data_IF_014973816283
#
_entry.id   IF_014973816283
#
_cell.length_a   1.000
_cell.length_b   1.000
_cell.length_c   1.000
_cell.angle_alpha   90.00
_cell.angle_beta   90.00
_cell.angle_gamma   90.00
#
_symmetry.space_group_name_H-M   'P 1'
#
loop_
_entity.id
_entity.type
_entity.pdbx_description
1 polymer ?
#
# COMPACT_ATOMS: atom_id res chain seq x y z
N UNK A 1 -63.85 27.01 19.84
CA UNK A 1 -62.34 27.32 20.64
C UNK A 1 -61.50 26.10 19.78
N UNK A 2 -61.26 27.22 18.42
CA UNK A 2 -59.98 28.20 17.87
C UNK A 2 -58.79 28.38 18.97
N UNK A 3 -57.90 28.17 18.56
CA UNK A 3 -56.52 29.09 18.20
C UNK A 3 -55.82 27.73 17.78
N UNK A 4 -55.14 29.44 16.19
CA UNK A 4 -53.96 28.84 15.47
C UNK A 4 -52.67 29.28 16.38
N UNK A 5 -51.61 29.37 15.73
CA UNK A 5 -50.72 30.01 15.90
C UNK A 5 -49.09 28.86 16.00
N UNK A 6 -48.33 29.12 15.12
CA UNK A 6 -47.81 30.03 14.08
C UNK A 6 -45.87 29.46 13.54
N UNK A 7 -46.00 29.92 12.58
CA UNK A 7 -44.25 29.19 11.86
C UNK A 7 -43.49 29.82 12.43
N UNK A 8 -41.96 28.74 12.76
CA UNK A 8 -40.95 29.87 12.86
C UNK A 8 -40.14 28.36 12.08
N UNK A 9 -39.66 29.31 11.08
CA UNK A 9 -38.73 28.65 9.92
C UNK A 9 -37.42 29.07 10.33
N UNK A 10 -36.43 28.08 10.88
CA UNK A 10 -34.88 28.62 11.27
C UNK A 10 -33.83 28.33 10.28
N UNK A 11 -33.96 29.65 9.23
CA UNK A 11 -32.79 29.99 8.82
C UNK A 11 -31.60 29.93 9.32
N UNK A 12 -30.70 29.33 9.02
CA UNK A 12 -29.28 28.91 9.23
C UNK A 12 -28.43 29.87 8.70
N UNK A 13 -28.38 30.79 8.45
CA UNK A 13 -27.45 32.27 7.94
C UNK A 13 -26.04 31.30 6.74
N UNK A 14 -25.83 31.42 6.55
CA UNK A 14 -24.63 31.44 5.29
C UNK A 14 -23.43 32.26 5.52
N UNK A 15 -22.27 32.09 6.38
CA UNK A 15 -21.10 33.22 6.45
C UNK A 15 -19.76 32.19 6.44
N UNK A 16 -18.74 32.04 5.73
CA UNK A 16 -17.63 32.00 5.94
C UNK A 16 -17.03 31.82 4.55
N UNK A 17 -16.37 32.28 4.22
CA UNK A 17 -15.96 32.50 2.14
C UNK A 17 -14.07 31.78 2.42
N UNK A 18 -14.07 31.02 1.66
CA UNK A 18 -12.85 30.51 1.27
C UNK A 18 -12.81 30.77 -0.32
N UNK A 19 -12.02 30.99 -0.91
CA UNK A 19 -12.11 31.45 -2.34
C UNK A 19 -11.49 29.77 -2.89
N UNK A 20 -12.39 29.43 -3.68
CA UNK A 20 -12.06 28.04 -4.51
C UNK A 20 -11.95 29.08 -6.17
N UNK A 21 -10.83 29.29 -6.78
CA UNK A 21 -10.45 29.49 -8.25
C UNK A 21 -11.43 28.36 -9.00
N UNK A 22 -12.69 29.62 -9.82
CA UNK A 22 -13.31 29.35 -10.68
C UNK A 22 -12.73 29.03 -12.14
N UNK A 23 -11.81 28.26 -12.80
CA UNK A 23 -11.52 28.36 -14.02
C UNK A 23 -12.55 28.28 -14.82
N UNK A 24 -13.02 29.69 -15.41
CA UNK A 24 -13.93 29.96 -16.71
C UNK A 24 -13.07 29.05 -17.72
N UNK A 25 -13.74 28.21 -18.24
CA UNK A 25 -13.12 27.56 -19.51
C UNK A 25 -14.22 28.59 -21.00
N UNK A 26 -13.45 29.57 -21.37
CA UNK A 26 -13.85 30.02 -22.90
C UNK A 26 -13.69 28.71 -23.51
N UNK A 27 -14.89 28.38 -24.49
CA UNK A 27 -15.11 28.24 -25.60
C UNK A 27 -14.71 28.97 -26.85
N UNK A 28 -13.66 28.99 -27.41
CA UNK A 28 -13.75 29.39 -28.74
C UNK A 28 -14.01 28.68 -30.08
N UNK A 29 -15.32 28.97 -30.62
CA UNK A 29 -15.67 28.53 -31.53
C UNK A 29 -15.23 29.40 -32.67
N UNK A 30 -14.47 29.23 -33.93
CA UNK A 30 -14.12 29.67 -35.40
C UNK A 30 -15.08 28.81 -36.16
N UNK A 31 -15.54 29.18 -36.97
CA UNK A 31 -16.15 28.77 -37.97
C UNK A 31 -14.75 28.42 -38.96
N UNK A 32 -14.77 27.42 -40.01
CA UNK A 32 -14.56 27.67 -41.42
C UNK A 32 -13.53 27.06 -41.97
N UNK A 33 -14.37 25.69 -43.20
CA UNK A 33 -13.80 25.14 -44.24
C UNK A 33 -12.86 24.23 -44.60
N UNK A 34 -13.82 23.41 -45.68
CA UNK A 34 -13.11 22.68 -46.37
C UNK A 34 -11.70 22.80 -46.73
N UNK A 35 -11.74 20.21 -46.64
CA UNK A 35 -10.53 19.54 -47.17
C UNK A 35 -9.38 20.45 -47.75
N UNK A 36 -8.13 19.63 -46.68
CA UNK A 36 -7.19 18.71 -47.42
C UNK A 36 -6.32 17.89 -46.57
N UNK A 37 -6.15 16.58 -46.86
CA UNK A 37 -5.61 15.42 -46.50
C UNK A 37 -3.87 15.63 -46.12
N UNK A 38 -4.27 15.86 -44.33
CA UNK A 38 -2.38 15.54 -44.32
C UNK A 38 -2.29 15.13 -43.00
N UNK A 39 -1.64 13.80 -42.55
CA UNK A 39 -0.93 13.07 -41.27
C UNK A 39 -1.00 14.07 -40.79
N UNK A 40 -0.96 14.23 -39.49
CA UNK A 40 -0.19 14.80 -38.02
C UNK A 40 0.16 14.06 -37.62
N UNK A 41 1.58 13.65 -36.76
CA UNK A 41 2.35 13.15 -36.26
C UNK A 41 2.62 14.03 -35.10
N UNK A 42 1.89 14.15 -34.25
CA UNK A 42 2.23 15.05 -32.54
C UNK A 42 3.49 14.01 -32.27
N UNK A 43 4.91 13.99 -32.17
CA UNK A 43 5.37 13.53 -31.51
C UNK A 43 6.09 14.71 -30.12
N UNK A 44 5.84 14.00 -29.48
CA UNK A 44 5.64 14.51 -27.75
C UNK A 44 7.12 14.03 -27.61
N UNK A 45 8.48 15.01 -27.21
CA UNK A 45 9.40 14.96 -26.79
C UNK A 45 9.13 14.86 -25.12
N UNK A 46 9.40 14.08 -24.54
CA UNK A 46 9.55 14.65 -22.65
C UNK A 46 11.30 14.88 -22.35
N UNK A 47 11.82 16.48 -22.52
CA UNK A 47 12.73 16.34 -22.08
C UNK A 47 12.92 15.99 -20.43
N UNK A 48 14.37 14.73 -20.08
CA UNK A 48 14.63 14.52 -19.07
C UNK A 48 15.01 15.86 -18.05
N UNK A 49 15.06 16.25 -17.24
CA UNK A 49 16.29 16.96 -16.56
C UNK A 49 17.57 16.35 -16.63
N UNK A 50 18.40 16.68 -16.59
CA UNK A 50 20.08 16.29 -15.98
C UNK A 50 20.50 16.55 -15.20
N UNK A 51 21.09 16.22 -13.59
CA UNK A 51 21.47 16.77 -12.35
C UNK A 51 22.87 17.27 -12.90
N UNK A 52 23.64 18.47 -12.53
CA UNK A 52 24.71 19.52 -12.78
C UNK A 52 25.98 18.58 -12.91
N UNK A 53 27.01 18.54 -13.17
CA UNK A 53 28.06 18.17 -12.83
C UNK A 53 28.99 18.97 -11.56
N UNK A 54 29.26 17.84 -10.75
CA UNK A 54 30.01 17.77 -9.81
C UNK A 54 31.70 18.64 -10.35
N UNK A 55 31.56 20.10 -9.87
CA UNK A 55 33.06 20.66 -10.09
C UNK A 55 34.11 20.27 -9.63
N UNK A 56 34.85 18.91 -9.46
CA UNK A 56 36.38 18.59 -9.21
C UNK A 56 37.20 19.97 -8.99
N UNK A 57 37.61 20.92 -8.36
CA UNK A 57 38.50 21.67 -7.97
C UNK A 57 40.00 21.16 -7.68
N UNK A 58 41.04 21.12 -8.75
CA UNK A 58 42.06 21.18 -8.61
C UNK A 58 42.75 21.96 -8.27
N UNK A 59 43.73 22.13 -7.06
CA UNK A 59 45.04 23.56 -7.30
C UNK A 59 44.54 23.68 -5.25
N UNK A 60 45.63 23.36 -4.59
CA UNK A 60 46.99 23.80 -4.51
C UNK A 60 48.18 22.88 -3.82
N UNK A 61 49.37 23.32 -4.88
CA UNK A 61 50.47 22.90 -4.23
C UNK A 61 51.29 23.85 -3.44
N UNK A 62 52.12 23.60 -2.68
CA UNK A 62 53.56 23.70 -2.12
C UNK A 62 53.37 24.10 -0.81
N UNK A 63 54.50 23.68 -0.24
CA UNK A 63 54.82 24.10 1.41
C UNK A 63 55.80 22.78 2.20
N UNK A 64 57.26 22.83 1.73
CA UNK A 64 58.43 21.89 2.25
C UNK A 64 58.20 22.40 3.81
N UNK A 65 58.11 21.98 4.57
CA UNK A 65 59.06 22.48 5.64
C UNK A 65 58.93 21.15 7.06
N UNK A 66 60.26 21.00 7.37
CA UNK A 66 61.04 19.93 8.30
C UNK A 66 60.03 19.67 9.51
N UNK A 67 60.67 18.59 10.25
CA UNK A 67 60.79 18.13 11.12
C UNK A 67 59.49 18.47 12.94
N UNK A 68 58.82 17.67 13.29
CA UNK A 68 58.63 17.20 14.54
C UNK A 68 57.66 15.89 14.78
N UNK A 69 58.41 15.06 15.18
CA UNK A 69 57.54 13.39 15.23
C UNK A 69 56.69 14.07 16.74
N UNK A 70 55.75 13.63 16.54
CA UNK A 70 54.52 13.23 17.30
C UNK A 70 53.39 12.26 17.12
N UNK A 71 53.41 11.12 17.75
CA UNK A 71 52.97 9.34 17.65
C UNK A 71 51.37 10.22 17.51
N UNK A 72 50.90 9.37 16.32
CA UNK A 72 49.47 9.57 16.44
C UNK A 72 49.28 7.74 16.34
N UNK A 73 49.65 6.96 17.03
CA UNK A 73 48.94 5.64 17.61
C UNK A 73 47.58 5.94 17.62
N UNK A 74 47.08 5.04 16.66
CA UNK A 74 45.71 3.98 16.79
C UNK A 74 44.86 4.29 15.86
N UNK A 75 44.38 2.86 15.43
CA UNK A 75 43.63 2.04 14.99
C UNK A 75 42.39 2.52 13.85
N UNK A 76 42.56 3.23 12.90
CA UNK A 76 41.29 3.70 12.20
C UNK A 76 39.97 2.17 12.72
N UNK A 77 39.06 2.37 13.27
CA UNK A 77 37.96 1.85 13.22
C UNK A 77 37.92 1.16 11.90
N UNK A 78 37.58 -0.16 11.22
CA UNK A 78 37.14 -0.71 10.38
C UNK A 78 35.50 -0.83 10.18
N UNK A 79 35.38 0.64 9.06
CA UNK A 79 33.90 0.49 9.00
C UNK A 79 33.19 -0.15 8.73
N UNK A 80 32.25 -1.05 9.44
CA UNK A 80 31.75 -2.47 9.05
C UNK A 80 30.68 -1.80 7.87
N UNK A 81 30.78 -2.13 6.66
CA UNK A 81 30.01 -2.06 5.74
C UNK A 81 28.76 -2.33 5.84
N UNK A 82 27.67 -1.58 5.30
CA UNK A 82 26.26 -1.26 6.22
C UNK A 82 25.77 -2.42 5.33
N UNK A 83 25.90 -3.68 5.15
CA UNK A 83 24.55 -4.72 4.71
C UNK A 83 23.65 -4.19 4.85
N UNK A 84 23.22 -3.65 3.59
CA UNK A 84 21.40 -3.48 2.78
C UNK A 84 20.97 -4.98 2.87
N UNK A 85 21.19 -5.45 4.21
CA UNK A 85 20.21 -6.38 4.22
C UNK A 85 18.67 -5.55 4.30
N UNK A 86 17.95 -5.96 3.01
CA UNK A 86 16.08 -5.59 3.28
C UNK A 86 15.31 -5.85 4.24
N UNK A 87 15.65 -4.30 5.64
CA UNK A 87 15.02 -4.48 6.41
C UNK A 87 13.73 -4.48 6.43
N UNK A 88 13.22 -5.66 6.04
CA UNK A 88 11.21 -5.45 5.79
C UNK A 88 11.19 -4.44 7.28
N UNK A 89 10.97 -3.34 7.10
CA UNK A 89 10.29 -2.72 8.32
C UNK A 89 9.32 -3.26 9.40
N UNK A 90 9.67 -3.75 10.17
CA UNK A 90 8.44 -4.41 11.20
C UNK A 90 7.32 -2.89 11.44
N UNK A 91 5.90 -3.50 10.89
CA UNK A 91 4.81 -2.81 10.73
C UNK A 91 4.40 -3.19 12.31
N UNK A 92 3.77 -2.19 12.64
CA UNK A 92 3.33 -2.59 14.38
C UNK A 92 1.90 -3.09 13.67
N UNK A 93 1.59 -4.56 14.55
CA UNK A 93 0.01 -4.67 14.05
C UNK A 93 -1.31 -4.08 15.58
N UNK A 94 -1.97 -3.90 14.73
CA UNK A 94 -3.16 -3.24 15.21
C UNK A 94 -4.27 -3.92 15.75
N UNK A 95 -4.88 -4.04 16.84
CA UNK A 95 -5.31 -5.22 17.01
C UNK A 95 -6.87 -4.89 17.38
N UNK A 96 -8.53 -5.83 16.42
CA UNK A 96 -9.12 -5.35 15.94
C UNK A 96 -10.15 -6.03 17.56
N UNK A 97 -11.55 -6.05 18.16
CA UNK A 97 -12.23 -6.58 18.96
C UNK A 97 -12.28 -8.08 18.36
N UNK A 98 -12.67 -8.34 16.88
CA UNK A 98 -12.64 -10.03 16.52
C UNK A 98 -11.57 -10.69 17.08
N UNK A 99 -10.42 -10.16 17.49
CA UNK A 99 -9.23 -10.77 17.76
C UNK A 99 -7.99 -10.49 16.56
N UNK A 100 -8.61 -10.42 15.03
CA UNK A 100 -7.69 -9.96 13.92
C UNK A 100 -6.75 -9.18 14.08
N UNK A 101 -5.88 -9.48 13.72
CA UNK A 101 -4.66 -8.15 13.82
C UNK A 101 -3.91 -7.64 12.52
N UNK A 102 -4.37 -6.51 12.27
CA UNK A 102 -3.11 -5.71 10.83
C UNK A 102 -2.63 -4.91 10.96
N UNK A 103 -2.30 -4.60 9.33
CA UNK A 103 -0.84 -3.60 9.66
C UNK A 103 -0.74 -3.47 8.02
N UNK A 104 -0.98 -2.23 7.19
CA UNK A 104 -1.22 -1.76 6.33
C UNK A 104 1.14 -1.32 6.27
N UNK A 105 0.86 -2.07 5.02
CA UNK A 105 2.67 -2.07 4.57
C UNK A 105 2.90 -1.01 3.48
N UNK A 106 1.63 -0.82 3.10
CA UNK A 106 1.27 0.00 1.87
C UNK A 106 -0.17 0.09 1.75
N UNK A 107 -0.69 1.15 2.12
CA UNK A 107 -2.01 1.85 1.64
C UNK A 107 -2.25 1.65 0.02
N UNK A 108 -3.09 0.87 -0.47
CA UNK A 108 -3.12 1.11 -1.48
C UNK A 108 -3.87 2.66 -2.02
N UNK A 109 -3.75 3.24 -3.72
CA UNK A 109 -4.18 4.12 -4.23
C UNK A 109 -5.27 4.01 -4.97
N UNK A 110 -5.64 2.81 -5.47
CA UNK A 110 -6.90 2.83 -6.44
C UNK A 110 -8.42 2.51 -5.89
N UNK A 111 -9.20 1.75 -6.19
CA UNK A 111 -10.68 1.78 -5.64
C UNK A 111 -10.56 1.14 -4.46
N UNK A 112 -11.58 1.43 -3.10
CA UNK A 112 -11.76 0.40 -2.43
C UNK A 112 -12.20 -1.04 -2.67
N UNK A 113 -12.11 -2.22 -2.19
CA UNK A 113 -12.51 -3.55 -2.12
C UNK A 113 -14.24 -3.35 -1.73
N UNK A 114 -15.07 -4.16 -2.67
CA UNK A 114 -16.85 -4.01 -2.16
C UNK A 114 -17.01 -5.66 -2.30
N UNK A 115 -17.69 -5.63 -1.42
CA UNK A 115 -18.53 -6.75 -1.00
C UNK A 115 -18.82 -7.82 -2.62
N UNK A 116 -18.83 -9.00 -2.59
CA UNK A 116 -19.51 -9.60 -4.01
C UNK A 116 -18.85 -9.08 -5.33
N UNK A 117 -17.46 -8.14 -4.84
CA UNK A 117 -17.09 -7.66 -6.07
C UNK A 117 -15.97 -9.06 -6.64
N UNK A 118 -15.64 -9.39 -7.97
CA UNK A 118 -14.45 -10.36 -8.31
C UNK A 118 -13.17 -9.54 -8.15
N UNK A 119 -12.09 -10.31 -7.20
CA UNK A 119 -10.51 -9.26 -7.42
C UNK A 119 -9.53 -10.43 -7.53
N UNK A 120 -8.84 -9.66 -7.57
CA UNK A 120 -7.22 -10.47 -7.48
C UNK A 120 -5.94 -9.73 -6.51
N UNK A 121 -5.72 -11.08 -5.87
CA UNK A 121 -4.76 -10.77 -4.96
C UNK A 121 -3.04 -11.91 -5.11
N UNK A 122 -2.50 -10.99 -4.96
CA UNK A 122 -0.59 -11.68 -4.06
C UNK A 122 -1.10 -12.11 -2.86
N UNK A 123 -0.84 -13.28 -2.23
CA UNK A 123 -0.18 -13.41 -0.82
C UNK A 123 0.69 -14.43 -0.61
N UNK A 124 1.25 -14.09 0.49
CA UNK A 124 1.88 -15.52 0.95
C UNK A 124 1.41 -15.79 2.43
N UNK A 125 0.75 -16.97 2.82
CA UNK A 125 0.57 -17.39 4.27
C UNK A 125 1.93 -18.30 4.66
N UNK A 126 1.93 -18.39 6.09
CA UNK A 126 2.78 -18.29 6.80
C UNK A 126 2.54 -19.25 8.59
N UNK A 127 3.07 -20.00 9.23
CA UNK A 127 2.41 -19.80 10.36
C UNK A 127 3.53 -19.56 11.23
N UNK A 128 3.46 -18.89 12.47
CA UNK A 128 4.05 -18.32 13.37
C UNK A 128 5.61 -18.70 13.87
N UNK A 129 5.69 -20.08 13.18
CA UNK A 129 7.14 -20.77 13.51
C UNK A 129 7.82 -20.63 11.94
N UNK A 130 7.21 -19.56 11.03
CA UNK A 130 7.69 -18.78 9.87
C UNK A 130 7.60 -19.90 8.67
N UNK A 131 7.26 -21.13 9.16
CA UNK A 131 6.72 -22.21 7.83
C UNK A 131 5.78 -21.69 6.93
N UNK A 132 6.05 -21.11 5.82
CA UNK A 132 5.44 -20.62 4.68
C UNK A 132 4.66 -22.01 4.00
N UNK A 133 3.31 -21.72 3.93
CA UNK A 133 2.55 -23.39 4.23
C UNK A 133 1.97 -23.06 2.40
N UNK A 134 1.66 -22.14 1.62
CA UNK A 134 0.81 -21.35 0.43
C UNK A 134 1.39 -19.92 0.52
N UNK A 135 1.06 -19.90 -1.11
CA UNK A 135 1.90 -18.43 -1.92
C UNK A 135 1.46 -18.67 -2.89
N UNK A 136 0.62 -17.40 -3.76
CA UNK A 136 0.16 -17.12 -5.23
C UNK A 136 1.80 -17.06 -6.02
N UNK A 137 2.99 -16.63 -5.47
CA UNK A 137 3.85 -16.38 -6.14
C UNK A 137 4.47 -17.91 -6.53
N UNK A 138 4.47 -18.68 -5.80
CA UNK A 138 4.81 -20.43 -6.14
C UNK A 138 4.02 -20.79 -7.69
N UNK A 139 2.78 -20.60 -7.43
CA UNK A 139 1.57 -21.00 -8.20
C UNK A 139 1.67 -20.57 -9.58
N UNK A 140 2.85 -19.04 -9.68
CA UNK A 140 2.93 -18.00 -10.60
C UNK A 140 1.43 -17.06 -11.09
N UNK A 141 0.80 -17.04 -10.20
CA UNK A 141 -0.31 -15.83 -10.46
C UNK A 141 -1.44 -15.35 -9.23
N UNK A 142 -1.50 -14.60 -9.47
CA UNK A 142 -2.82 -14.18 -8.29
C UNK A 142 -3.88 -15.06 -8.03
N UNK A 143 -4.19 -15.30 -6.30
CA UNK A 143 -5.83 -15.72 -6.25
C UNK A 143 -6.71 -14.88 -6.89
N UNK A 144 -7.44 -15.28 -7.95
CA UNK A 144 -8.99 -14.55 -8.10
C UNK A 144 -10.36 -15.08 -7.52
N UNK A 145 -11.06 -14.55 -6.49
CA UNK A 145 -12.19 -14.96 -5.95
C UNK A 145 -13.39 -13.55 -5.64
N UNK A 146 -13.98 -13.96 -5.39
CA UNK A 146 -15.34 -12.98 -5.33
C UNK A 146 -15.01 -12.77 -3.21
N UNK A 147 -14.68 -11.25 -2.77
CA UNK A 147 -14.29 -10.96 -1.75
C UNK A 147 -15.95 -10.55 -1.02
N UNK A 148 -15.70 -11.24 0.63
CA UNK A 148 -16.76 -10.85 1.34
C UNK A 148 -18.72 -12.23 1.26
N UNK A 149 -18.18 -13.22 0.15
CA UNK A 149 -19.07 -14.05 -0.14
C UNK A 149 -18.55 -15.24 0.48
N UNK A 150 -17.17 -15.67 1.30
CA UNK A 150 -17.21 -17.19 2.11
C UNK A 150 -16.40 -18.00 0.88
N UNK A 151 -15.67 -17.05 -0.61
CA UNK A 151 -15.14 -17.72 -1.09
C UNK A 151 -13.70 -17.95 -0.51
N UNK A 152 -13.31 -17.33 0.25
CA UNK A 152 -12.63 -17.37 1.26
C UNK A 152 -11.94 -17.56 2.69
N UNK A 153 -11.03 -17.99 3.35
CA UNK A 153 -11.08 -18.34 4.95
C UNK A 153 -11.71 -16.34 5.12
N UNK A 154 -12.57 -16.86 6.29
CA UNK A 154 -13.09 -15.52 7.49
C UNK A 154 -11.90 -14.54 7.49
N UNK A 155 -11.35 -14.65 7.76
CA UNK A 155 -10.26 -13.70 8.38
C UNK A 155 -9.58 -12.76 7.09
N UNK A 156 -9.83 -13.11 5.69
CA UNK A 156 -9.53 -12.74 4.95
C UNK A 156 -10.78 -11.69 4.04
N UNK A 157 -12.16 -11.64 4.02
CA UNK A 157 -12.96 -11.65 4.01
C UNK A 157 -12.97 -10.33 5.13
N UNK A 158 -12.76 -10.05 6.16
CA UNK A 158 -12.81 -9.39 7.39
C UNK A 158 -11.65 -8.39 6.72
N UNK A 159 -10.07 -9.13 6.55
CA UNK A 159 -9.22 -8.60 6.98
C UNK A 159 -9.47 -7.18 5.20
N UNK A 160 -9.68 -7.60 4.23
CA UNK A 160 -9.86 -6.93 2.98
C UNK A 160 -11.15 -6.04 2.85
N UNK A 161 -11.85 -6.58 3.48
CA UNK A 161 -13.55 -5.74 3.24
C UNK A 161 -13.19 -4.86 4.25
N UNK A 162 -12.49 -4.87 5.51
CA UNK A 162 -12.85 -4.27 6.53
C UNK A 162 -13.82 -4.88 7.79
N UNK A 163 -14.33 -4.60 9.19
CA UNK A 163 -15.28 -4.46 9.76
C UNK A 163 -14.50 -4.07 10.94
N UNK A 164 -15.77 -4.04 12.43
CA UNK A 164 -15.32 -3.16 13.14
C UNK A 164 -13.45 -3.17 13.61
N UNK A 165 -13.52 -2.44 13.85
CA UNK A 165 -11.81 -1.75 14.22
C UNK A 165 -10.84 -2.64 13.50
N UNK A 166 -11.30 -2.63 11.92
CA UNK A 166 -10.24 -3.28 10.63
C UNK A 166 -11.18 -2.11 9.08
N UNK A 167 -9.98 -1.22 9.02
CA UNK A 167 -10.14 -0.56 7.84
C UNK A 167 -10.51 -1.32 6.28
N UNK A 168 -11.18 -0.61 5.34
CA UNK A 168 -10.88 -1.58 4.39
C UNK A 168 -9.54 -1.83 3.69
N UNK A 169 -9.33 -2.11 2.72
CA UNK A 169 -8.14 -1.89 2.22
C UNK A 169 -8.65 -1.28 0.27
N UNK A 170 -7.39 -0.83 -0.18
CA UNK A 170 -7.52 -0.48 -1.48
C UNK A 170 -6.92 -1.21 -2.55
N UNK A 171 -7.12 -0.92 -3.71
CA UNK A 171 -6.15 -1.52 -4.74
C UNK A 171 -5.04 -0.95 -4.67
N UNK A 172 -3.78 -1.94 -4.88
CA UNK A 172 -2.68 -1.19 -5.02
C UNK A 172 -1.84 -1.78 -3.66
N UNK A 173 -2.85 -1.75 -2.43
CA UNK A 173 -2.11 -2.03 -0.93
C UNK A 173 -1.53 -2.83 -0.79
N UNK A 174 -0.97 -3.22 0.19
CA UNK A 174 -0.11 -4.55 1.07
C UNK A 174 -0.15 -4.35 2.18
N UNK A 175 -1.30 -5.39 2.91
CA UNK A 175 -1.28 -5.79 4.30
C UNK A 175 -1.20 -7.05 4.83
N UNK A 176 -0.43 -6.74 5.77
CA UNK A 176 -0.43 -8.02 7.21
C UNK A 176 -1.63 -8.26 8.01
N UNK A 177 -1.89 -9.44 7.59
CA UNK A 177 -2.92 -10.31 8.72
C UNK A 177 -2.18 -11.14 9.35
N UNK A 178 -2.61 -11.04 10.84
CA UNK A 178 -2.62 -11.71 11.76
C UNK A 178 -4.29 -12.62 12.20
N UNK A 179 -4.29 -13.69 12.03
CA UNK A 179 -5.56 -14.29 12.08
C UNK A 179 -5.78 -15.54 13.35
N UNK A 180 -6.54 -15.43 13.88
CA UNK A 180 -6.87 -16.62 14.61
C UNK A 180 -7.33 -17.59 14.66
N UNK A 181 -7.23 -18.36 15.14
CA UNK A 181 -7.88 -19.69 14.68
C UNK A 181 -9.29 -19.75 14.06
N UNK A 182 -10.43 -19.04 14.72
CA UNK A 182 -11.49 -19.04 14.45
C UNK A 182 -12.06 -18.55 13.45
N UNK A 183 -10.82 -17.69 12.97
CA UNK A 183 -10.44 -16.62 11.46
C UNK A 183 -10.41 -17.29 10.44
N UNK A 184 -9.61 -18.38 10.84
CA UNK A 184 -8.85 -19.15 9.86
C UNK A 184 -9.43 -20.70 9.55
N UNK A 185 -8.92 -21.94 9.66
CA UNK A 185 -9.25 -23.20 9.45
C UNK A 185 -9.38 -24.01 11.17
N UNK A 186 -9.58 -23.35 12.31
CA UNK A 186 -9.83 -23.93 13.61
C UNK A 186 -9.19 -24.99 14.45
N UNK A 187 -10.58 -25.80 14.71
CA UNK A 187 -9.73 -26.83 15.43
C UNK A 187 -9.58 -27.77 14.68
N UNK A 188 -9.99 -27.82 13.41
CA UNK A 188 -9.75 -28.90 12.42
C UNK A 188 -8.86 -28.99 11.65
N UNK A 189 -7.34 -27.94 11.25
CA UNK A 189 -6.46 -27.29 10.44
C UNK A 189 -6.74 -27.52 8.64
N UNK A 190 -6.17 -27.83 8.35
CA UNK A 190 -5.96 -27.90 6.66
C UNK A 190 -4.86 -28.53 5.73
N UNK A 191 -5.10 -28.98 4.69
CA UNK A 191 -4.17 -30.02 4.48
C UNK A 191 -3.57 -31.44 4.80
N UNK A 192 -4.56 -31.84 5.41
CA UNK A 192 -4.30 -33.14 6.08
C UNK A 192 -4.27 -34.33 5.30
N UNK A 193 -2.71 -35.43 5.58
CA UNK A 193 -2.68 -36.61 4.58
C UNK A 193 -1.72 -37.21 5.27
N UNK A 194 -2.66 -38.14 5.57
CA UNK A 194 -1.78 -39.37 6.54
C UNK A 194 -1.69 -39.18 8.23
N UNK A 195 -2.47 -38.33 8.64
CA UNK A 195 -2.59 -38.42 10.37
C UNK A 195 -1.64 -36.77 10.22
N UNK A 196 -0.93 -35.88 9.49
CA UNK A 196 -0.19 -34.64 9.62
C UNK A 196 -0.91 -34.14 8.79
N UNK A 197 -1.02 -32.64 8.99
CA UNK A 197 -1.38 -31.18 8.33
C UNK A 197 -0.79 -30.19 8.14
N UNK A 198 -0.92 -29.93 6.65
CA UNK A 198 0.39 -29.09 6.45
C UNK A 198 -0.02 -27.15 7.01
N UNK A 199 -1.35 -27.46 7.92
CA UNK A 199 -1.60 -25.92 8.88
C UNK A 199 -2.27 -27.18 9.88
N UNK A 200 -1.91 -27.24 11.11
CA UNK A 200 -1.98 -27.87 12.04
C UNK A 200 -3.60 -27.19 12.83
N UNK A 201 -4.26 -27.95 13.64
CA UNK A 201 -5.73 -27.52 14.58
C UNK A 201 -5.07 -26.62 15.06
N UNK A 202 -6.02 -25.43 15.52
CA UNK A 202 -5.70 -24.37 16.39
C UNK A 202 -4.44 -23.34 15.84
N UNK A 203 -4.06 -23.33 14.98
CA UNK A 203 -2.78 -22.54 14.21
C UNK A 203 -3.16 -20.68 14.15
N UNK A 204 -2.37 -20.19 14.36
CA UNK A 204 -2.68 -18.62 14.06
C UNK A 204 -1.89 -18.50 13.01
N UNK A 205 -2.37 -17.95 11.57
CA UNK A 205 -1.86 -17.60 10.60
C UNK A 205 -1.42 -16.21 10.29
N UNK A 206 -0.08 -16.59 9.79
CA UNK A 206 0.08 -15.14 8.87
C UNK A 206 -0.02 -14.70 7.60
N UNK A 207 -0.86 -13.67 7.26
CA UNK A 207 -0.75 -13.49 5.44
C UNK A 207 -0.16 -12.38 5.27
N UNK A 208 0.62 -11.95 4.34
CA UNK A 208 1.04 -10.63 3.60
C UNK A 208 -0.09 -10.52 2.87
N UNK A 209 -1.06 -10.20 2.28
CA UNK A 209 -1.45 -9.86 1.11
C UNK A 209 -1.95 -8.58 -0.17
N UNK A 210 -1.57 -8.34 -0.60
CA UNK A 210 -1.13 -7.62 -1.68
C UNK A 210 -2.64 -7.73 -3.04
N UNK A 211 -3.50 -6.53 -2.38
CA UNK A 211 -4.60 -6.18 -2.89
C UNK A 211 -4.12 -5.59 -4.49
N UNK A 212 -4.37 -6.47 -5.95
CA UNK A 212 -3.95 -6.18 -6.96
C UNK A 212 -4.71 -5.46 -8.07
N UNK A 213 -6.68 -5.40 -7.41
CA UNK A 213 -7.47 -4.81 -7.89
C UNK A 213 -8.52 -6.05 -8.36
N UNK A 214 -9.47 -5.37 -9.14
CA UNK A 214 -10.54 -5.66 -9.54
C UNK A 214 -9.97 -7.52 -10.91
N UNK A 215 -11.12 -8.24 -10.72
CA UNK A 215 -10.17 -9.30 -11.46
C UNK A 215 -10.97 -9.21 -12.91
#
# INVERSE_FOLDING_TARGET
TARTHGHILNSVEMNSLAPYSVGTCLTSLQPQKRNHSSSLTTTCSIQVPQPPPVQLNRRDAIGLSLSFGLVHSLLQPIIPIATAASEVAPCELTVAPSGLSFCDKIVGTGPQAVKGQLIKAHYVGRLENGKVFDSSYNRGKPLTFRVGVGEVIKGWDVGILGDDGIPPMFAGGKRTLKLPPELGYGSRGAGCRGGSCVIPPDSVLLFDVEFVGKG
#
